data_IF_412334987064
#
_entry.id   IF_412334987064
#
_cell.length_a   1.000
_cell.length_b   1.000
_cell.length_c   1.000
_cell.angle_alpha   90.00
_cell.angle_beta   90.00
_cell.angle_gamma   90.00
#
_symmetry.space_group_name_H-M   'P 1'
#
loop_
_entity.id
_entity.type
_entity.pdbx_description
1 polymer ?
#
# COMPACT_ATOMS: atom_id res chain seq x y z
N UNK A 1 0.10 -3.49 -21.01
CA UNK A 1 0.75 -3.55 -19.55
C UNK A 1 0.26 -5.30 -18.77
N UNK A 2 0.64 -6.08 -17.89
CA UNK A 2 0.36 -7.32 -17.34
C UNK A 2 -1.17 -7.14 -16.59
N UNK A 3 -1.75 -7.85 -16.71
CA UNK A 3 -3.13 -7.71 -15.64
C UNK A 3 -3.03 -8.14 -14.17
N UNK A 4 -1.54 -8.54 -13.94
CA UNK A 4 -0.98 -8.67 -12.19
C UNK A 4 -0.10 -7.03 -12.17
N UNK A 5 0.59 -6.23 -13.26
CA UNK A 5 0.65 -5.32 -12.77
C UNK A 5 -0.90 -4.56 -12.57
N UNK A 6 -1.72 -4.24 -13.19
CA UNK A 6 -2.52 -3.65 -13.12
C UNK A 6 -3.69 -3.84 -11.89
N UNK A 7 -4.19 -5.28 -11.84
CA UNK A 7 -4.33 -5.66 -10.31
C UNK A 7 -3.78 -5.05 -9.26
N UNK A 8 -2.42 -5.18 -9.46
CA UNK A 8 -1.12 -4.80 -8.04
C UNK A 8 -1.48 -3.29 -7.87
N UNK A 9 -1.49 -2.42 -9.11
CA UNK A 9 -1.44 -1.05 -9.26
C UNK A 9 -3.13 -0.49 -8.28
N UNK A 10 -4.16 -1.09 -8.69
CA UNK A 10 -5.34 -0.82 -7.44
C UNK A 10 -5.65 -1.39 -6.44
N UNK A 11 -4.64 -2.17 -6.18
CA UNK A 11 -4.59 -2.74 -4.66
C UNK A 11 -3.94 -1.29 -3.76
N UNK A 12 -2.84 -1.60 -4.61
CA UNK A 12 -1.96 -0.46 -3.91
C UNK A 12 -2.47 0.77 -3.79
N UNK A 13 -3.31 1.49 -5.05
CA UNK A 13 -4.32 2.67 -4.89
C UNK A 13 -5.00 2.69 -3.58
N UNK A 14 -6.07 1.42 -3.96
CA UNK A 14 -7.02 1.40 -2.84
C UNK A 14 -6.31 1.37 -1.25
N UNK A 15 -5.10 0.61 -1.28
CA UNK A 15 -4.36 1.13 0.20
C UNK A 15 -4.15 2.84 0.06
N UNK A 16 -3.52 2.94 -0.43
CA UNK A 16 -2.40 4.30 -0.83
C UNK A 16 -3.84 5.70 -0.58
N UNK A 17 -5.19 5.57 -0.84
CA UNK A 17 -6.48 6.12 -0.66
C UNK A 17 -6.97 6.06 0.60
N UNK A 18 -6.77 4.77 1.51
CA UNK A 18 -7.39 4.70 2.74
C UNK A 18 -5.96 5.36 3.46
N UNK A 19 -4.77 4.94 3.27
CA UNK A 19 -3.89 5.62 4.47
C UNK A 19 -4.18 6.97 4.37
N UNK A 20 -4.31 7.85 3.23
CA UNK A 20 -4.59 9.15 3.22
C UNK A 20 -5.92 9.59 3.89
N UNK A 21 -6.78 8.71 4.08
CA UNK A 21 -8.14 9.24 4.52
C UNK A 21 -8.36 8.93 6.16
N UNK A 22 -7.31 7.76 6.97
CA UNK A 22 -6.70 8.16 8.37
C UNK A 22 -6.33 9.04 8.32
N UNK A 23 -5.01 9.46 7.59
CA UNK A 23 -4.57 10.57 8.32
C UNK A 23 -4.68 11.80 7.97
N UNK A 24 -6.09 12.48 7.42
CA UNK A 24 -6.61 12.96 7.48
C UNK A 24 -7.62 12.86 8.27
N UNK A 25 -8.04 12.36 9.14
CA UNK A 25 -8.54 11.77 10.16
C UNK A 25 -8.06 12.36 11.75
N UNK A 26 -6.60 11.81 11.86
CA UNK A 26 -5.82 12.36 12.61
C UNK A 26 -5.45 13.68 12.93
N UNK A 27 -4.62 13.87 11.39
CA UNK A 27 -4.69 15.54 11.54
C UNK A 27 -5.74 16.73 11.87
N UNK A 28 -6.89 16.27 11.69
CA UNK A 28 -8.13 16.78 11.91
C UNK A 28 -8.22 17.08 13.27
N UNK A 29 -8.06 15.86 13.90
CA UNK A 29 -7.83 15.51 15.01
C UNK A 29 -6.35 16.10 16.44
N UNK A 30 -5.68 16.94 15.78
CA UNK A 30 -4.88 17.69 16.19
C UNK A 30 -3.68 16.54 17.17
N UNK A 31 -3.42 14.87 16.06
CA UNK A 31 -2.60 13.85 17.02
C UNK A 31 -1.67 14.29 16.08
N UNK A 32 -0.36 15.30 16.34
CA UNK A 32 0.98 14.92 16.06
C UNK A 32 1.82 13.84 15.73
N UNK A 33 1.25 12.71 16.45
CA UNK A 33 1.37 11.18 16.02
C UNK A 33 1.50 10.89 14.58
N UNK A 34 1.22 11.31 13.57
CA UNK A 34 1.13 11.38 12.42
C UNK A 34 2.40 10.72 11.48
N UNK A 35 3.91 11.02 12.28
CA UNK A 35 4.74 11.01 11.66
C UNK A 35 5.11 9.42 10.85
N UNK A 36 4.62 8.12 11.49
CA UNK A 36 4.39 6.58 10.78
C UNK A 36 3.77 6.52 10.53
N UNK A 37 2.23 7.19 10.03
CA UNK A 37 1.79 7.01 9.79
C UNK A 37 1.58 7.23 7.94
N UNK A 38 2.19 8.41 8.36
CA UNK A 38 2.59 9.19 6.64
C UNK A 38 3.89 9.07 6.02
N UNK A 39 4.59 7.88 6.80
CA UNK A 39 5.90 6.86 6.24
C UNK A 39 5.12 5.89 5.49
N UNK A 40 4.52 5.41 5.80
CA UNK A 40 3.81 4.27 5.26
C UNK A 40 2.65 4.95 4.15
N UNK A 41 2.09 6.20 3.51
CA UNK A 41 1.09 6.79 2.97
C UNK A 41 2.31 6.97 1.88
N UNK A 42 2.93 7.43 2.33
CA UNK A 42 4.54 7.69 1.59
C UNK A 42 4.91 7.08 0.03
N UNK A 43 5.59 5.54 1.12
CA UNK A 43 5.83 4.30 0.64
C UNK A 43 4.80 3.72 -0.23
N UNK A 44 3.39 3.71 -0.14
CA UNK A 44 2.41 3.34 -0.98
C UNK A 44 2.10 4.39 -2.24
N UNK A 45 2.37 5.65 -2.24
CA UNK A 45 2.76 5.84 -3.32
C UNK A 45 3.35 6.19 -4.07
N UNK A 46 4.77 6.28 -3.64
CA UNK A 46 6.24 5.89 -4.11
C UNK A 46 5.70 4.41 -4.89
N UNK A 47 5.31 3.49 -4.34
CA UNK A 47 5.08 1.91 -5.11
C UNK A 47 4.03 2.32 -6.28
N UNK A 48 3.08 3.13 -5.75
CA UNK A 48 1.81 3.30 -6.84
C UNK A 48 2.60 3.82 -8.07
N UNK A 49 3.18 5.14 -7.92
CA UNK A 49 3.96 5.50 -8.93
C UNK A 49 5.13 4.90 -9.95
N UNK A 50 5.48 3.65 -9.25
CA UNK A 50 6.38 2.63 -10.07
C UNK A 50 5.62 1.64 -10.42
N UNK A 51 4.37 1.67 -10.29
CA UNK A 51 3.69 0.51 -10.50
C UNK A 51 2.60 0.88 -12.31
N UNK A 52 2.54 2.54 -12.28
CA UNK A 52 1.92 3.37 -13.06
C UNK A 52 3.12 3.85 -13.82
N UNK A 53 4.23 3.61 -13.77
CA UNK A 53 5.26 3.94 -14.84
C UNK A 53 5.57 3.36 -16.27
N UNK A 54 5.90 3.66 -17.25
CA UNK A 54 5.88 3.86 -18.67
C UNK A 54 6.79 1.93 -18.97
N UNK A 55 7.78 1.95 -17.96
CA UNK A 55 8.15 0.55 -18.06
C UNK A 55 8.68 0.33 -16.27
N UNK A 56 6.99 -0.19 -15.94
CA UNK A 56 7.31 -0.76 -14.24
C UNK A 56 7.65 -2.32 -13.86
N UNK A 57 8.86 -2.17 -13.36
CA UNK A 57 9.41 -3.58 -13.27
C UNK A 57 8.41 -4.62 -12.88
N UNK A 58 8.86 -5.82 -12.78
CA UNK A 58 8.18 -7.06 -12.62
C UNK A 58 7.47 -6.79 -11.33
N UNK A 59 6.43 -7.49 -11.38
CA UNK A 59 5.28 -7.40 -10.24
C UNK A 59 6.07 -8.01 -8.81
N UNK A 60 6.78 -8.90 -8.82
CA UNK A 60 7.87 -9.80 -8.19
C UNK A 60 8.41 -8.95 -7.74
N UNK A 61 9.11 -7.51 -7.92
CA UNK A 61 10.18 -6.51 -7.36
C UNK A 61 9.93 -5.97 -6.25
N UNK A 62 8.55 -5.92 -6.08
CA UNK A 62 7.22 -4.98 -4.88
C UNK A 62 6.96 -6.14 -4.32
N UNK A 63 7.57 -7.52 -4.06
CA UNK A 63 6.55 -8.19 -2.77
C UNK A 63 7.58 -7.51 -1.58
N UNK A 64 8.84 -7.41 -1.28
CA UNK A 64 9.73 -7.07 -0.39
C UNK A 64 9.47 -5.48 0.24
N UNK A 65 9.30 -4.92 -0.69
CA UNK A 65 8.27 -3.33 -0.39
C UNK A 65 6.87 -3.60 0.46
N UNK A 66 5.93 -4.11 -0.36
CA UNK A 66 4.85 -4.51 0.34
C UNK A 66 5.26 -5.58 1.76
N UNK A 67 6.09 -6.55 1.55
CA UNK A 67 6.53 -7.01 3.39
C UNK A 67 6.85 -6.38 4.61
N UNK A 68 7.37 -5.13 4.28
CA UNK A 68 7.54 -4.18 4.82
C UNK A 68 7.08 -3.02 5.41
N UNK A 69 5.80 -2.98 4.34
CA UNK A 69 4.59 -1.88 4.93
C UNK A 69 3.29 -2.69 5.75
N UNK A 70 3.52 -3.93 5.39
CA UNK A 70 2.87 -4.76 6.37
C UNK A 70 3.18 -4.72 7.71
N UNK A 71 4.24 -4.85 8.15
CA UNK A 71 5.07 -4.59 9.14
C UNK A 71 5.02 -3.40 9.73
N UNK A 72 5.29 -2.34 9.31
CA UNK A 72 5.17 -0.78 9.07
C UNK A 72 3.90 -0.14 9.52
N UNK A 73 2.67 -0.83 9.16
CA UNK A 73 1.00 -0.94 9.70
C UNK A 73 1.18 -1.37 11.22
N UNK A 74 1.39 -0.17 12.01
CA UNK A 74 1.41 -0.34 12.98
C UNK A 74 -0.28 -0.43 13.88
N UNK A 75 -0.68 0.68 15.16
CA UNK A 75 -1.82 0.81 15.38
C UNK A 75 -2.52 1.76 14.83
N UNK A 76 -2.27 2.82 14.70
CA UNK A 76 -2.78 3.95 13.91
C UNK A 76 -2.82 3.18 12.45
N UNK A 77 -2.54 2.79 11.39
CA UNK A 77 -2.71 2.19 10.40
C UNK A 77 -3.30 0.65 10.11
N UNK A 78 -3.41 0.11 11.24
CA UNK A 78 -4.09 -0.99 11.68
C UNK A 78 -4.89 -1.62 10.59
N UNK A 79 -6.32 -0.76 10.16
CA UNK A 79 -7.03 -0.50 9.13
C UNK A 79 -6.57 -0.58 7.86
N UNK A 80 -5.15 -0.64 7.37
CA UNK A 80 -4.32 -0.35 6.26
C UNK A 80 -3.96 -1.68 5.92
N UNK A 81 -3.32 -2.30 6.95
CA UNK A 81 -3.00 -3.52 6.84
C UNK A 81 -3.60 -4.44 6.07
N UNK A 82 -5.00 -4.87 5.97
CA UNK A 82 -5.41 -5.78 4.97
C UNK A 82 -5.69 -5.35 3.76
N UNK A 83 -5.11 -4.40 3.68
CA UNK A 83 -5.33 -3.36 2.21
C UNK A 83 -3.69 -3.64 1.21
N UNK A 84 -2.86 -3.62 2.15
CA UNK A 84 -1.48 -4.13 1.57
C UNK A 84 -0.85 -5.45 2.21
N UNK A 85 -1.85 -6.54 2.57
CA UNK A 85 -1.69 -7.94 2.58
C UNK A 85 -2.22 -8.24 1.06
N UNK A 86 -3.46 -7.94 0.78
CA UNK A 86 -4.46 -8.15 -0.90
C UNK A 86 -3.15 -7.92 -1.86
N UNK A 87 -2.78 -6.54 -1.48
CA UNK A 87 -1.73 -6.43 -2.53
C UNK A 87 -0.49 -7.43 -2.43
N UNK A 88 -0.09 -7.55 -1.49
CA UNK A 88 1.25 -8.84 -1.32
C UNK A 88 0.44 -10.07 -1.88
N UNK A 89 -0.49 -10.24 -1.93
CA UNK A 89 -0.83 -11.60 -2.35
C UNK A 89 -1.04 -11.72 -3.92
N UNK A 90 -2.00 -10.05 -4.37
CA UNK A 90 -1.65 -10.05 -5.65
C UNK A 90 -0.33 -10.65 -6.37
N UNK A 91 0.62 -9.80 -5.83
CA UNK A 91 2.31 -9.54 -6.04
C UNK A 91 2.72 -10.54 -5.89
N UNK A 92 2.25 -12.10 -4.88
CA UNK A 92 3.04 -13.40 -5.34
C UNK A 92 2.21 -14.10 -6.05
N UNK A 93 0.95 -13.57 -6.63
CA UNK A 93 0.37 -14.48 -7.36
C UNK A 93 -0.67 -15.72 -6.78
N UNK A 94 -0.82 -15.04 -5.73
CA UNK A 94 -1.89 -16.61 -4.72
C UNK A 94 -3.28 -15.53 -4.67
N UNK A 95 -4.14 -16.48 -5.76
CA UNK A 95 -5.54 -16.16 -5.72
C UNK A 95 -5.98 -16.20 -4.44
N UNK A 96 -6.35 -14.72 -4.37
CA UNK A 96 -7.00 -14.29 -2.80
C UNK A 96 -8.71 -14.94 -2.95
N UNK A 97 -8.43 -16.20 -2.18
CA UNK A 97 -9.12 -16.96 -1.56
C UNK A 97 -9.55 -16.16 -0.16
N UNK A 98 -11.25 -15.68 -0.55
CA UNK A 98 -11.75 -15.20 0.82
C UNK A 98 -13.32 -15.54 0.39
#
# INVERSE_FOLDING_TARGET
MAPAHQNLAVAVGAAKEHARTVLQQFERRGDARTGRSSSVYLALMVLHKRLLAVDPPPVQHFVPDLEQLTRACGDKLASVKPLVEAALGVARGTPQQA
#
